data_IF_252402489562
#
_entry.id   IF_252402489562
#
_cell.length_a   1.000
_cell.length_b   1.000
_cell.length_c   1.000
_cell.angle_alpha   90.00
_cell.angle_beta   90.00
_cell.angle_gamma   90.00
#
_symmetry.space_group_name_H-M   'P 1'
#
loop_
_entity.id
_entity.type
_entity.pdbx_description
1 polymer ?
#
# COMPACT_ATOMS: atom_id res chain seq x y z
N UNK A 1 -19.37 21.74 8.15
CA UNK A 1 -18.64 21.50 9.51
C UNK A 1 -17.61 20.58 8.07
N UNK A 2 -15.88 21.02 8.19
CA UNK A 2 -15.56 20.12 7.16
C UNK A 2 -15.34 19.14 8.43
N UNK A 3 -14.65 17.72 7.16
CA UNK A 3 -14.20 16.51 7.86
C UNK A 3 -12.68 16.66 7.86
N UNK A 4 -12.21 16.50 9.15
CA UNK A 4 -11.14 16.30 9.33
C UNK A 4 -9.65 15.52 8.55
N UNK A 5 -9.60 16.02 7.43
CA UNK A 5 -8.96 15.15 6.74
C UNK A 5 -7.60 14.63 7.32
N UNK A 6 -6.86 13.57 7.36
CA UNK A 6 -5.43 13.29 7.60
C UNK A 6 -4.33 13.41 6.89
N UNK A 7 -3.49 14.44 7.18
CA UNK A 7 -1.54 14.59 6.03
C UNK A 7 -1.36 13.02 5.97
N UNK A 8 -0.89 12.54 4.97
CA UNK A 8 -0.38 11.16 4.50
C UNK A 8 0.67 11.45 3.69
N UNK A 9 1.94 11.15 3.53
CA UNK A 9 2.96 11.14 3.05
C UNK A 9 2.19 10.05 2.10
N UNK A 10 2.70 10.23 0.63
CA UNK A 10 2.55 8.52 -0.24
C UNK A 10 3.68 8.45 -1.05
N UNK A 11 3.53 7.03 -1.22
CA UNK A 11 4.22 6.03 -2.09
C UNK A 11 3.65 5.88 -3.16
N UNK A 12 4.14 6.57 -4.40
CA UNK A 12 3.71 5.71 -5.54
C UNK A 12 4.12 4.72 -6.24
N UNK A 13 3.08 3.65 -6.45
CA UNK A 13 3.94 2.38 -7.14
C UNK A 13 2.86 1.75 -8.22
N UNK A 14 3.56 1.23 -8.73
CA UNK A 14 2.54 0.06 -9.73
C UNK A 14 2.34 -0.98 -9.57
N UNK A 15 1.69 -1.16 -8.40
CA UNK A 15 1.28 -2.41 -7.90
C UNK A 15 0.12 -1.97 -6.67
N UNK A 16 -0.86 -2.35 -6.22
CA UNK A 16 -2.00 -2.20 -5.41
C UNK A 16 -1.73 -3.26 -4.18
N UNK A 17 -2.00 -2.28 -2.88
CA UNK A 17 -1.52 -2.63 -1.31
C UNK A 17 -2.86 -2.95 -1.26
N UNK A 18 -3.08 -4.37 -0.68
CA UNK A 18 -4.44 -4.60 -0.04
C UNK A 18 -4.72 -4.23 2.03
N UNK A 19 -5.62 -4.29 2.12
CA UNK A 19 -5.49 -4.25 3.75
C UNK A 19 -5.14 -5.65 4.19
N UNK A 20 -4.60 -5.78 5.28
CA UNK A 20 -3.47 -6.64 5.95
C UNK A 20 -2.52 -7.99 4.89
N UNK A 21 -2.26 -7.08 3.48
CA UNK A 21 -1.21 -7.39 2.87
C UNK A 21 0.15 -7.29 3.38
N UNK A 22 1.24 -7.66 3.79
CA UNK A 22 1.98 -7.03 3.87
C UNK A 22 3.26 -7.03 2.17
N UNK A 23 4.11 -6.37 2.25
CA UNK A 23 4.53 -5.72 0.86
C UNK A 23 6.34 -5.28 1.50
N UNK A 24 7.34 -5.82 0.34
CA UNK A 24 8.47 -5.81 1.15
C UNK A 24 8.59 -4.37 -0.27
N UNK A 25 9.46 -3.75 0.69
CA UNK A 25 10.20 -2.32 -0.59
C UNK A 25 11.87 -1.97 -0.11
N UNK A 26 11.97 -1.86 -1.39
CA UNK A 26 13.43 -1.33 -1.52
C UNK A 26 13.39 0.39 -1.79
N UNK A 27 13.41 1.25 -0.92
CA UNK A 27 13.61 2.65 -1.05
C UNK A 27 15.13 2.73 -1.19
N UNK A 28 15.39 3.56 -3.02
CA UNK A 28 16.59 4.03 -2.87
C UNK A 28 17.01 5.41 -3.06
N UNK A 29 15.47 6.60 -3.98
CA UNK A 29 15.72 7.70 -3.92
C UNK A 29 15.91 8.42 -2.90
N UNK A 30 16.37 9.55 -2.86
CA UNK A 30 16.56 10.40 -1.91
C UNK A 30 15.23 11.15 -1.11
N UNK A 31 14.33 11.30 -2.19
CA UNK A 31 12.87 11.72 -1.56
C UNK A 31 12.09 11.27 -0.54
N UNK A 32 12.35 9.45 -1.14
CA UNK A 32 11.68 8.31 -0.23
C UNK A 32 12.16 8.12 0.88
N UNK A 33 13.52 7.89 0.81
CA UNK A 33 14.49 7.47 1.99
C UNK A 33 14.09 8.40 3.28
N UNK A 34 14.24 9.69 3.09
CA UNK A 34 13.81 10.57 4.22
C UNK A 34 12.11 11.12 3.91
N UNK A 35 10.89 10.67 3.48
CA UNK A 35 10.08 10.38 3.73
C UNK A 35 9.81 9.00 4.71
N UNK A 36 10.45 7.76 4.35
CA UNK A 36 10.65 6.95 4.98
C UNK A 36 10.79 7.61 6.39
N UNK A 37 11.94 7.50 6.68
CA UNK A 37 12.93 7.94 7.91
C UNK A 37 12.23 8.72 8.79
N UNK A 38 11.91 9.82 8.28
CA UNK A 38 10.47 10.53 8.92
C UNK A 38 9.24 9.42 9.48
N UNK A 39 8.42 9.16 8.61
CA UNK A 39 7.71 7.72 8.86
C UNK A 39 7.80 6.89 10.24
N UNK A 40 9.31 6.62 10.18
CA UNK A 40 9.80 5.67 10.98
C UNK A 40 10.18 6.23 12.54
N UNK A 41 11.04 7.50 12.76
CA UNK A 41 10.43 8.51 13.51
C UNK A 41 9.42 8.68 14.44
N UNK A 42 8.23 9.04 13.81
CA UNK A 42 7.31 9.62 14.34
C UNK A 42 6.36 8.41 14.48
N UNK A 43 6.71 7.16 14.17
CA UNK A 43 5.93 6.43 14.18
C UNK A 43 4.26 6.33 13.58
N UNK A 44 4.49 6.78 11.98
CA UNK A 44 3.53 7.24 11.26
C UNK A 44 3.29 6.12 9.78
N UNK A 45 2.26 5.77 9.74
CA UNK A 45 1.77 5.34 8.15
C UNK A 45 1.98 6.49 7.61
N UNK A 46 2.36 5.65 5.86
CA UNK A 46 2.45 6.32 4.63
C UNK A 46 1.16 5.59 3.80
N UNK A 47 1.18 6.27 2.94
CA UNK A 47 -0.23 5.51 1.68
C UNK A 47 0.51 5.17 0.68
N UNK A 48 -0.06 3.54 0.23
CA UNK A 48 0.34 3.34 -0.72
C UNK A 48 -0.78 3.90 -2.19
N UNK A 49 -0.16 4.17 -2.84
CA UNK A 49 -1.20 4.82 -4.41
C UNK A 49 -0.49 3.96 -5.65
N UNK A 50 -1.77 3.46 -6.72
CA UNK A 50 -1.34 2.95 -7.61
C UNK A 50 -0.89 4.47 -8.87
N UNK A 51 0.24 4.33 -9.54
CA UNK A 51 0.18 5.06 -10.72
C UNK A 51 -0.98 5.29 -11.63
N UNK A 52 -1.20 6.28 -11.88
CA UNK A 52 -1.81 6.27 -13.12
C UNK A 52 -1.62 6.37 -14.25
N UNK A 53 -0.58 7.62 -14.41
CA UNK A 53 0.15 8.26 -14.92
C UNK A 53 1.45 8.26 -14.40
N UNK A 54 2.51 7.90 -14.87
CA UNK A 54 4.13 8.32 -14.61
C UNK A 54 4.94 7.12 -14.53
N UNK A 55 6.11 7.14 -14.33
CA UNK A 55 6.95 6.54 -13.47
C UNK A 55 7.20 6.01 -12.02
N UNK A 56 7.30 5.03 -11.73
CA UNK A 56 7.68 5.02 -9.69
C UNK A 56 9.31 5.66 -9.72
N UNK A 57 9.86 5.49 -10.89
CA UNK A 57 11.73 6.38 -10.50
C UNK A 57 11.51 7.06 -11.55
N UNK A 58 11.76 8.48 -10.68
CA UNK A 58 12.88 9.28 -11.26
C UNK A 58 11.92 10.57 -11.48
N UNK A 59 10.02 10.02 -11.91
CA UNK A 59 9.08 11.15 -12.10
C UNK A 59 8.98 11.98 -11.40
N UNK A 60 8.99 13.01 -11.74
CA UNK A 60 8.52 14.12 -10.53
C UNK A 60 7.32 14.21 -10.42
N UNK A 61 6.84 14.37 -11.60
CA UNK A 61 5.04 14.49 -12.02
C UNK A 61 4.50 12.92 -11.81
N UNK A 62 4.50 12.06 -11.09
CA UNK A 62 3.19 10.85 -11.25
C UNK A 62 1.80 11.54 -10.94
N UNK A 63 1.09 10.86 -11.34
CA UNK A 63 -0.43 10.83 -11.02
C UNK A 63 -1.09 9.50 -10.50
N UNK A 64 -1.42 9.41 -9.27
CA UNK A 64 -2.53 8.38 -8.35
C UNK A 64 -3.39 8.62 -8.87
N UNK A 65 -3.73 7.36 -8.93
CA UNK A 65 -5.48 6.98 -8.64
C UNK A 65 -5.60 7.77 -7.31
N UNK A 66 -7.07 7.49 -7.01
CA UNK A 66 -7.32 8.99 -5.63
C UNK A 66 -7.92 7.78 -4.28
N UNK A 67 -7.65 6.52 -4.16
CA UNK A 67 -7.91 5.62 -3.65
C UNK A 67 -6.56 4.66 -3.25
N UNK A 68 -6.52 4.83 -2.16
CA UNK A 68 -5.24 4.11 -1.71
C UNK A 68 -4.89 3.61 -0.42
N UNK A 69 -3.90 2.67 -0.03
CA UNK A 69 -4.42 1.81 1.24
C UNK A 69 -3.09 2.47 2.26
N UNK A 70 -3.34 2.75 3.33
CA UNK A 70 -2.29 3.03 4.31
C UNK A 70 -1.39 1.82 4.87
N UNK A 71 0.11 2.03 4.94
CA UNK A 71 0.92 1.07 5.20
C UNK A 71 2.25 1.75 6.25
N UNK A 72 1.74 0.55 7.68
CA UNK A 72 2.58 0.89 8.60
C UNK A 72 3.54 -0.49 8.54
N UNK A 73 4.69 0.29 8.98
CA UNK A 73 6.33 -0.02 9.02
C UNK A 73 6.58 -0.94 9.86
N UNK A 74 6.46 -2.39 9.41
CA UNK A 74 6.52 -3.48 10.48
C UNK A 74 8.17 -3.62 10.65
N UNK A 75 8.92 -3.94 9.67
CA UNK A 75 10.56 -4.09 10.05
C UNK A 75 11.35 -3.24 9.04
N UNK A 76 12.61 -3.02 9.38
CA UNK A 76 13.26 -1.84 8.13
C UNK A 76 14.64 -2.29 8.50
N UNK A 77 15.64 -2.32 7.36
CA UNK A 77 16.99 -2.15 7.57
C UNK A 77 17.60 -1.22 6.50
N UNK A 78 18.75 -0.66 6.83
CA UNK A 78 19.18 0.10 5.98
C UNK A 78 20.86 -0.73 5.58
N UNK A 79 21.26 -0.55 4.53
CA UNK A 79 21.70 -0.99 3.31
C UNK A 79 22.82 -0.02 3.09
N UNK A 80 24.41 -0.90 2.88
CA UNK A 80 25.55 -0.35 3.08
C UNK A 80 25.43 0.89 1.89
N UNK A 81 24.73 1.18 0.90
CA UNK A 81 24.65 1.86 -0.34
C UNK A 81 23.98 3.42 0.94
N UNK A 82 23.40 2.92 1.57
CA UNK A 82 21.88 3.91 2.06
C UNK A 82 20.98 3.27 1.78
N UNK A 83 20.36 3.17 0.94
CA UNK A 83 19.06 2.58 0.70
C UNK A 83 18.32 1.47 1.76
N UNK A 84 16.79 1.64 1.77
CA UNK A 84 16.39 1.12 2.97
C UNK A 84 15.37 -0.34 2.51
N UNK A 85 15.99 -1.11 3.04
CA UNK A 85 14.87 -2.43 2.63
C UNK A 85 13.65 -2.18 4.37
N UNK A 86 12.55 -2.13 4.03
CA UNK A 86 11.53 -2.91 4.69
C UNK A 86 10.22 -3.17 4.08
N UNK A 87 9.31 -4.06 5.26
CA UNK A 87 8.29 -4.33 5.00
C UNK A 87 7.19 -3.77 5.84
N UNK A 88 5.98 -3.36 4.82
CA UNK A 88 4.92 -2.66 5.51
C UNK A 88 3.87 -3.42 5.16
N UNK A 89 2.65 -3.80 6.33
CA UNK A 89 1.42 -3.65 6.67
C UNK A 89 0.56 -3.13 5.93
N UNK A 90 -0.13 -3.75 4.88
CA UNK A 90 -1.15 -2.78 4.80
C UNK A 90 -2.73 -2.52 5.56
N UNK A 91 -3.50 -1.20 5.92
CA UNK A 91 -4.15 -0.99 6.84
C UNK A 91 -5.54 -1.12 6.52
N UNK A 92 -6.11 0.32 6.05
CA UNK A 92 -7.10 0.45 5.78
C UNK A 92 -6.81 1.69 4.52
N UNK A 93 -8.06 1.52 3.74
CA UNK A 93 -8.06 1.78 2.28
C UNK A 93 -8.64 3.51 2.79
N UNK A 94 -8.26 4.27 2.05
CA UNK A 94 -8.45 5.87 2.56
C UNK A 94 -9.06 6.27 1.07
N UNK A 95 -9.44 7.46 0.65
CA UNK A 95 -9.67 8.53 -0.45
C UNK A 95 -9.24 9.92 -0.04
N UNK A 96 -8.49 10.25 -1.23
CA UNK A 96 -7.68 11.15 -1.54
C UNK A 96 -8.38 12.40 -1.88
N UNK A 97 -8.71 13.56 -0.80
CA UNK A 97 -8.94 14.96 -1.38
C UNK A 97 -9.06 16.03 -1.78
N UNK A 98 -7.41 15.83 -1.60
CA UNK A 98 -6.26 16.72 -2.08
C UNK A 98 -4.90 16.44 -2.05
N UNK A 99 -3.97 16.94 -3.13
CA UNK A 99 -2.74 16.35 -3.49
C UNK A 99 -2.13 17.86 -3.55
N UNK A 100 -0.99 17.52 -2.82
CA UNK A 100 0.07 18.70 -2.75
C UNK A 100 1.51 17.94 -2.67
N UNK A 101 2.56 18.58 -3.38
CA UNK A 101 3.99 17.96 -2.97
C UNK A 101 4.79 19.16 -2.05
N UNK A 102 5.33 17.72 -1.25
CA UNK A 102 6.28 18.31 -0.31
C UNK A 102 7.86 17.52 0.04
N UNK A 103 8.51 18.44 -0.21
CA UNK A 103 10.19 17.89 0.04
C UNK A 103 9.93 16.39 -0.91
N UNK A 104 9.70 16.52 -2.41
CA UNK A 104 10.11 15.76 -3.76
C UNK A 104 8.76 14.78 -3.66
N UNK A 105 8.39 14.46 -3.21
CA UNK A 105 7.14 13.30 -2.97
C UNK A 105 5.98 14.18 -3.05
N UNK A 106 4.74 13.21 -3.13
CA UNK A 106 3.31 13.48 -3.12
C UNK A 106 2.94 13.33 -1.46
N UNK A 107 1.91 14.60 -0.94
CA UNK A 107 1.06 14.52 0.18
C UNK A 107 -0.27 14.41 -0.39
N UNK A 108 -0.95 13.27 0.28
CA UNK A 108 -2.24 13.49 0.36
C UNK A 108 -2.96 13.78 1.64
N UNK A 109 -4.21 14.81 1.67
CA UNK A 109 -5.02 14.62 2.42
C UNK A 109 -6.10 13.72 2.47
N UNK A 110 -6.27 13.05 3.24
CA UNK A 110 -7.31 11.79 3.39
C UNK A 110 -8.17 11.31 4.34
N UNK A 111 -9.12 10.83 3.94
CA UNK A 111 -10.15 10.49 4.35
C UNK A 111 -10.25 9.11 4.87
N UNK A 112 -10.49 8.32 5.95
CA UNK A 112 -10.63 6.84 5.80
C UNK A 112 -11.87 6.29 4.78
N UNK A 113 -11.93 5.36 4.00
CA UNK A 113 -13.31 4.60 3.38
C UNK A 113 -13.73 3.67 4.34
N UNK A 114 -15.36 4.05 5.15
CA UNK A 114 -15.59 3.09 5.73
C UNK A 114 -16.06 1.52 4.54
N UNK A 115 -15.38 0.60 5.41
CA UNK A 115 -15.73 -0.28 4.66
C UNK A 115 -17.09 -0.83 5.37
N UNK A 116 -18.22 -1.26 4.41
CA UNK A 116 -19.30 -1.86 4.53
C UNK A 116 -19.31 -3.29 5.39
N UNK A 117 -19.59 -3.73 6.60
CA UNK A 117 -20.70 -4.83 6.80
C UNK A 117 -20.75 -5.78 5.39
N UNK A 118 -20.20 -7.10 5.04
CA UNK A 118 -21.16 -7.66 4.12
C UNK A 118 -21.82 -8.86 4.56
N UNK A 119 -23.12 -9.29 4.09
CA UNK A 119 -23.57 -10.41 4.22
C UNK A 119 -22.97 -11.41 4.08
N UNK A 120 -22.88 -12.50 4.76
CA UNK A 120 -22.46 -14.03 3.82
C UNK A 120 -23.62 -14.88 3.38
N UNK A 121 -23.25 -14.47 1.79
CA UNK A 121 -24.69 -15.07 1.05
C UNK A 121 -23.69 -15.49 -0.02
N UNK A 122 -24.44 -16.68 -0.50
CA UNK A 122 -23.84 -17.36 -1.40
C UNK A 122 -23.09 -17.24 -2.61
N UNK A 123 -23.55 -15.65 -2.55
CA UNK A 123 -22.45 -15.31 -3.92
C UNK A 123 -21.30 -14.70 -3.90
N UNK A 124 -21.46 -14.52 -2.55
CA UNK A 124 -20.50 -13.29 -1.48
C UNK A 124 -19.57 -14.96 -1.33
N UNK A 125 -19.79 -16.11 -1.04
CA UNK A 125 -18.87 -17.37 -0.65
C UNK A 125 -18.25 -17.38 -2.04
N UNK A 126 -19.34 -17.95 -3.22
CA UNK A 126 -18.69 -17.49 -4.17
C UNK A 126 -17.56 -17.27 -5.05
N UNK A 127 -17.67 -15.68 -4.78
CA UNK A 127 -16.58 -15.01 -4.80
C UNK A 127 -16.00 -14.52 -4.45
N UNK A 128 -15.46 -14.89 -2.86
CA UNK A 128 -14.01 -15.66 -1.81
C UNK A 128 -13.29 -16.46 -2.90
N UNK A 129 -13.79 -17.27 -3.19
CA UNK A 129 -13.76 -18.50 -3.51
C UNK A 129 -13.09 -18.57 -5.07
N UNK A 130 -13.33 -17.91 -5.66
CA UNK A 130 -13.12 -17.12 -7.22
C UNK A 130 -11.71 -16.26 -6.91
N UNK A 131 -11.81 -15.56 -5.81
CA UNK A 131 -10.54 -14.55 -5.81
C UNK A 131 -9.47 -15.45 -5.18
N UNK A 132 -9.64 -16.70 -4.23
CA UNK A 132 -8.66 -17.28 -4.27
C UNK A 132 -7.95 -18.10 -4.86
N UNK A 133 -8.81 -18.27 -5.58
CA UNK A 133 -8.08 -19.38 -7.13
C UNK A 133 -6.98 -17.99 -7.95
N UNK A 134 -8.02 -16.97 -8.00
CA UNK A 134 -7.24 -16.07 -9.36
C UNK A 134 -5.95 -15.89 -8.39
N UNK A 135 -5.94 -15.34 -7.19
CA UNK A 135 -4.59 -15.08 -6.14
C UNK A 135 -3.29 -16.43 -6.32
N UNK A 136 -3.95 -17.46 -6.11
CA UNK A 136 -3.18 -18.65 -6.13
C UNK A 136 -2.70 -19.06 -7.18
N UNK A 137 -3.48 -18.91 -8.48
CA UNK A 137 -2.77 -18.55 -9.56
C UNK A 137 -1.42 -17.65 -9.81
N UNK A 138 -1.94 -16.77 -9.33
CA UNK A 138 -1.04 -15.89 -9.38
C UNK A 138 0.47 -15.69 -8.58
N UNK A 139 0.23 -16.03 -7.81
CA UNK A 139 1.32 -16.44 -6.63
C UNK A 139 2.53 -17.68 -7.31
N UNK A 140 1.48 -18.78 -7.98
CA UNK A 140 2.06 -20.16 -8.18
C UNK A 140 3.21 -19.53 -9.26
N UNK A 141 2.59 -18.47 -10.11
CA UNK A 141 2.76 -17.90 -11.57
C UNK A 141 4.40 -17.13 -11.05
N UNK A 142 4.18 -16.35 -10.30
CA UNK A 142 5.77 -15.96 -9.60
C UNK A 142 6.78 -16.63 -9.11
N UNK A 143 6.55 -17.05 -8.25
CA UNK A 143 7.20 -18.32 -7.52
C UNK A 143 7.68 -20.09 -8.26
N UNK A 144 7.00 -20.11 -9.59
CA UNK A 144 7.45 -21.17 -10.03
C UNK A 144 6.52 -22.51 -9.34
N UNK A 145 6.20 -23.75 -10.01
CA UNK A 145 5.19 -24.53 -9.63
C UNK A 145 5.76 -25.39 -8.04
N UNK A 146 5.96 -24.59 -7.33
CA UNK A 146 6.04 -25.50 -6.41
C UNK A 146 4.46 -24.77 -5.66
N UNK A 147 4.09 -25.77 -5.20
CA UNK A 147 2.84 -26.09 -4.24
C UNK A 147 3.44 -25.11 -3.04
N UNK A 148 2.22 -23.69 -2.92
CA UNK A 148 2.29 -22.90 -2.04
C UNK A 148 1.10 -22.70 -1.49
N UNK A 149 0.77 -23.60 -0.46
CA UNK A 149 -0.01 -24.02 0.42
C UNK A 149 -1.10 -22.34 1.03
N UNK A 150 -1.52 -21.71 0.17
CA UNK A 150 -1.60 -20.20 0.89
C UNK A 150 -2.88 -21.05 2.00
N UNK A 151 -2.75 -20.98 3.39
CA UNK A 151 -4.02 -20.89 4.47
C UNK A 151 -4.13 -19.29 4.82
N UNK A 152 -5.06 -18.95 3.99
CA UNK A 152 -5.64 -17.29 4.28
C UNK A 152 -6.49 -17.49 5.57
N UNK A 153 -5.81 -17.33 6.77
CA UNK A 153 -6.57 -17.37 8.02
C UNK A 153 -7.24 -16.07 8.37
N UNK A 154 -8.66 -16.25 8.34
CA UNK A 154 -9.77 -14.81 8.13
C UNK A 154 -9.54 -15.28 9.90
N UNK A 155 -9.56 -13.84 10.70
CA UNK A 155 -9.88 -13.28 11.85
C UNK A 155 -11.03 -12.85 11.89
N UNK A 156 -11.94 -13.09 12.37
CA UNK A 156 -12.56 -12.55 12.90
C UNK A 156 -12.02 -11.43 13.62
#
# INVERSE_FOLDING_TARGET
>A
MGRDLEEMPLFPLHAVLLPYQAIPLHVFEDRYRRMIRRCIEEDRSFGVVLIREGDEVGDPEVTPYMVGTSARILEHSTLPDGGLHLTALGERRFRIRKLEQSDGHLVGFVEPIVELEWDETPEHETLIERAKDAFGLQISALFGHKNVNLKINYTD
#
